data_IF_009995946634
#
_entry.id   IF_009995946634
#
_cell.length_a   1.000
_cell.length_b   1.000
_cell.length_c   1.000
_cell.angle_alpha   90.00
_cell.angle_beta   90.00
_cell.angle_gamma   90.00
#
_symmetry.space_group_name_H-M   'P 1'
#
loop_
_entity.id
_entity.type
_entity.pdbx_description
1 polymer ?
#
# COMPACT_ATOMS: atom_id res chain seq x y z
N UNK A 1 -16.96 5.56 -4.93
CA UNK A 1 -16.45 4.61 -6.35
C UNK A 1 -17.13 3.41 -5.46
N UNK A 2 -17.89 2.08 -6.75
CA UNK A 2 -17.73 0.82 -6.13
C UNK A 2 -16.82 -0.12 -5.77
N UNK A 3 -17.27 -0.67 -4.74
CA UNK A 3 -16.17 -1.84 -4.45
C UNK A 3 -15.31 -2.39 -5.38
N UNK A 4 -16.08 -2.82 -6.09
CA UNK A 4 -15.51 -3.53 -7.97
C UNK A 4 -14.29 -2.50 -8.88
N UNK A 5 -15.21 -1.04 -8.60
CA UNK A 5 -13.97 -0.29 -9.36
C UNK A 5 -12.63 0.51 -9.03
N UNK A 6 -12.81 0.20 -7.17
CA UNK A 6 -11.98 0.51 -6.39
C UNK A 6 -10.76 -0.60 -6.43
N UNK A 7 -11.22 -2.36 -6.66
CA UNK A 7 -10.80 -3.36 -6.90
C UNK A 7 -9.91 -3.46 -8.26
N UNK A 8 -11.03 -2.87 -9.21
CA UNK A 8 -9.83 -3.10 -10.23
C UNK A 8 -8.80 -2.12 -10.51
N UNK A 9 -9.18 -1.05 -10.09
CA UNK A 9 -8.31 0.22 -10.04
C UNK A 9 -6.78 -0.28 -9.59
N UNK A 10 -7.01 -0.98 -8.07
CA UNK A 10 -5.88 -1.29 -7.63
C UNK A 10 -4.89 -2.21 -8.14
N UNK A 11 -5.81 -3.05 -8.56
CA UNK A 11 -4.70 -4.67 -9.53
C UNK A 11 -4.02 -4.10 -11.19
N UNK A 12 -4.95 -2.65 -11.66
CA UNK A 12 -4.17 -2.04 -12.66
C UNK A 12 -2.39 -1.44 -12.12
N UNK A 13 -3.55 -0.54 -11.17
CA UNK A 13 -1.91 -0.07 -11.15
C UNK A 13 -1.39 -0.91 -10.06
N UNK A 14 -1.46 -1.79 -9.58
CA UNK A 14 -0.14 -2.86 -9.07
C UNK A 14 0.58 -2.94 -10.37
N UNK A 15 -0.44 -3.97 -11.57
CA UNK A 15 0.50 -4.45 -12.41
C UNK A 15 1.37 -3.09 -13.38
N UNK A 16 0.82 -2.32 -13.11
CA UNK A 16 1.64 -1.04 -14.33
C UNK A 16 2.91 -0.77 -13.43
N UNK A 17 3.11 -0.64 -12.35
CA UNK A 17 4.29 -0.20 -11.06
C UNK A 17 5.20 -1.54 -11.25
N UNK A 18 4.76 -3.18 -11.10
CA UNK A 18 5.48 -4.23 -11.55
C UNK A 18 6.02 -4.60 -12.74
N UNK A 19 5.03 -4.21 -13.78
CA UNK A 19 5.81 -4.11 -15.00
C UNK A 19 6.86 -3.10 -15.21
N UNK A 20 6.91 -2.11 -14.34
CA UNK A 20 8.15 -1.08 -14.54
C UNK A 20 9.47 -1.10 -14.63
N UNK A 21 9.88 -2.71 -13.94
CA UNK A 21 10.82 -2.87 -13.88
C UNK A 21 11.03 -2.91 -12.23
N UNK A 22 10.68 -1.98 -11.86
CA UNK A 22 10.97 -1.69 -10.01
C UNK A 22 10.75 -3.26 -9.37
N UNK A 23 11.96 -3.13 -8.42
CA UNK A 23 11.80 -4.67 -7.35
C UNK A 23 10.30 -4.69 -6.69
N UNK A 24 9.79 -6.03 -6.62
CA UNK A 24 8.55 -6.03 -6.51
C UNK A 24 7.56 -6.09 -4.71
N UNK A 25 8.99 -5.73 -3.81
CA UNK A 25 9.11 -5.46 -2.68
C UNK A 25 8.70 -3.74 -2.54
N UNK A 26 9.40 -2.99 -3.25
CA UNK A 26 9.24 -1.30 -3.01
C UNK A 26 8.21 -1.34 -3.96
N UNK A 27 7.85 -1.66 -5.31
CA UNK A 27 6.05 -1.31 -5.35
C UNK A 27 5.08 -1.75 -4.96
N UNK A 28 5.02 -3.12 -4.43
CA UNK A 28 4.25 -3.32 -3.49
C UNK A 28 4.08 -1.90 -2.29
N UNK A 29 4.98 -1.90 -1.82
CA UNK A 29 4.71 -0.77 -0.51
C UNK A 29 4.50 0.07 -1.12
N UNK A 30 4.72 1.45 -2.21
CA UNK A 30 4.26 2.30 -2.95
C UNK A 30 3.01 2.64 -3.11
N UNK A 31 2.57 1.28 -4.08
CA UNK A 31 1.19 1.35 -4.38
C UNK A 31 0.36 1.34 -3.19
N UNK A 32 0.26 0.54 -2.31
CA UNK A 32 -0.02 0.31 -0.47
C UNK A 32 -0.41 1.77 -0.18
N UNK A 33 1.16 2.46 0.48
CA UNK A 33 0.75 3.60 1.13
C UNK A 33 0.42 4.91 -0.48
N UNK A 34 0.45 4.61 -1.55
CA UNK A 34 -0.35 5.54 -2.74
C UNK A 34 -1.81 5.66 -2.12
N UNK A 35 -1.99 3.65 -2.14
CA UNK A 35 -3.84 3.69 -1.98
C UNK A 35 -4.25 4.22 -0.56
N UNK A 36 -3.33 3.71 0.60
CA UNK A 36 -3.60 4.72 1.69
C UNK A 36 -3.82 5.93 1.52
N UNK A 37 -3.26 6.65 0.86
CA UNK A 37 -2.85 8.45 0.88
C UNK A 37 -4.40 8.77 0.58
N UNK A 38 -4.59 7.93 -0.48
CA UNK A 38 -5.51 8.55 -1.61
C UNK A 38 -6.93 8.56 -1.45
N UNK A 39 -7.15 6.85 -0.91
CA UNK A 39 -8.58 6.24 -0.25
C UNK A 39 -9.24 6.44 0.92
N UNK A 40 -7.99 6.32 2.10
CA UNK A 40 -8.03 6.33 3.37
C UNK A 40 -7.77 7.54 4.03
N UNK A 41 -6.84 8.13 3.59
CA UNK A 41 -6.20 9.85 3.86
C UNK A 41 -5.01 9.66 4.63
N UNK A 42 -4.11 11.14 4.33
CA UNK A 42 -2.54 10.93 5.05
C UNK A 42 -2.45 9.93 6.44
N UNK A 43 -3.76 10.49 7.07
CA UNK A 43 -3.88 10.35 8.85
C UNK A 43 -3.27 8.72 8.80
N UNK A 44 -3.95 7.65 7.72
CA UNK A 44 -4.35 6.28 7.73
C UNK A 44 -2.80 5.66 7.44
N UNK A 45 -1.75 6.37 7.42
CA UNK A 45 0.11 6.28 7.00
C UNK A 45 0.49 6.22 8.72
N UNK A 46 -0.04 6.83 9.50
CA UNK A 46 0.39 6.28 11.14
C UNK A 46 0.36 5.08 11.51
N UNK A 47 -0.53 4.37 11.20
CA UNK A 47 -1.11 3.02 11.67
C UNK A 47 -0.41 2.01 10.60
N UNK A 48 0.03 2.00 9.59
CA UNK A 48 1.61 1.62 9.06
C UNK A 48 2.83 1.52 9.98
N UNK A 49 3.02 3.11 10.11
CA UNK A 49 3.85 3.22 11.34
C UNK A 49 4.18 2.64 12.58
N UNK A 50 3.12 2.79 12.99
CA UNK A 50 2.55 2.04 14.02
C UNK A 50 2.33 0.53 14.37
N UNK A 51 2.01 -0.33 13.11
CA UNK A 51 2.18 -1.58 12.73
C UNK A 51 3.59 -2.02 12.76
N UNK A 52 4.41 -1.76 12.07
CA UNK A 52 5.78 -1.53 11.73
C UNK A 52 6.67 -1.84 12.86
N UNK A 53 6.51 -0.55 14.03
CA UNK A 53 7.08 -0.14 15.19
C UNK A 53 6.53 -1.63 15.91
N UNK A 54 5.38 -1.88 16.29
CA UNK A 54 4.44 -3.09 17.42
C UNK A 54 5.10 -4.62 16.89
N UNK A 55 5.40 -4.38 15.78
CA UNK A 55 5.91 -5.67 14.71
C UNK A 55 7.35 -6.32 15.62
N UNK A 56 8.18 -4.77 15.75
CA UNK A 56 9.64 -5.06 15.74
C UNK A 56 9.31 -4.95 17.31
N UNK A 57 8.84 -4.42 18.23
CA UNK A 57 8.80 -5.05 19.86
C UNK A 57 8.40 -6.32 19.91
N UNK A 58 7.33 -7.30 19.10
CA UNK A 58 6.96 -8.72 19.42
C UNK A 58 8.22 -9.48 19.18
N UNK A 59 9.26 -9.44 18.57
CA UNK A 59 10.32 -10.04 18.42
C UNK A 59 11.31 -10.35 19.25
N UNK A 60 11.25 -9.54 20.51
CA UNK A 60 11.89 -9.30 22.10
C UNK A 60 11.01 -9.90 23.08
#
# INVERSE_FOLDING_TARGET
MSPLAIGLLIAIVTVIVLASGIPVAFGLVVVAIGFLAVFDGLQSLTILGELFFRVSQTSR
#
